data_IF_176934104268
#
_entry.id   IF_176934104268
#
_cell.length_a   1.000
_cell.length_b   1.000
_cell.length_c   1.000
_cell.angle_alpha   90.00
_cell.angle_beta   90.00
_cell.angle_gamma   90.00
#
_symmetry.space_group_name_H-M   'P 1'
#
loop_
_entity.id
_entity.type
_entity.pdbx_description
1 polymer ?
#
# COMPACT_ATOMS: atom_id res chain seq x y z
N UNK A 1 27.95 -28.75 31.44
CA UNK A 1 28.40 -27.14 30.79
C UNK A 1 28.05 -27.37 29.00
N UNK A 2 28.44 -28.04 28.41
CA UNK A 2 27.87 -28.39 26.80
C UNK A 2 26.53 -28.42 26.42
N UNK A 3 25.79 -29.31 26.70
CA UNK A 3 24.56 -29.40 27.00
C UNK A 3 23.96 -28.76 27.49
N UNK A 4 23.85 -27.70 28.94
CA UNK A 4 23.19 -26.58 29.02
C UNK A 4 23.43 -25.45 28.62
N UNK A 5 24.79 -25.40 27.88
CA UNK A 5 25.03 -24.06 26.72
C UNK A 5 23.80 -24.18 25.97
N UNK A 6 23.58 -25.60 25.07
CA UNK A 6 23.06 -25.65 23.93
C UNK A 6 21.50 -26.00 24.14
N UNK A 7 21.03 -26.20 25.80
CA UNK A 7 19.52 -26.44 26.29
C UNK A 7 19.32 -24.82 26.08
N UNK A 8 20.20 -23.77 26.83
CA UNK A 8 19.77 -22.64 27.06
C UNK A 8 20.26 -21.81 25.49
N UNK A 9 21.32 -21.98 24.89
CA UNK A 9 20.83 -21.19 23.25
C UNK A 9 19.63 -21.40 22.63
N UNK A 10 19.08 -22.98 22.62
CA UNK A 10 17.90 -23.45 22.04
C UNK A 10 16.53 -22.87 22.54
N UNK A 11 16.39 -22.29 23.90
CA UNK A 11 15.82 -21.60 24.45
C UNK A 11 15.63 -20.50 24.25
N UNK A 12 16.49 -19.63 23.90
CA UNK A 12 16.76 -17.77 23.63
C UNK A 12 16.97 -18.21 21.75
N UNK A 13 17.10 -19.01 21.00
CA UNK A 13 15.90 -18.86 19.52
C UNK A 13 14.74 -19.15 19.05
N UNK A 14 14.27 -19.82 20.51
CA UNK A 14 13.05 -20.59 20.63
C UNK A 14 12.29 -18.99 21.23
N UNK A 15 12.51 -18.50 22.24
CA UNK A 15 12.16 -17.17 22.76
C UNK A 15 12.74 -15.94 22.22
N UNK A 16 13.47 -15.92 20.68
CA UNK A 16 13.47 -14.94 19.57
C UNK A 16 12.58 -15.35 18.90
N UNK A 17 12.02 -16.42 18.72
CA UNK A 17 10.59 -16.47 17.10
C UNK A 17 10.14 -15.94 17.75
N UNK A 18 8.97 -15.48 16.23
CA UNK A 18 7.51 -14.14 16.05
C UNK A 18 6.42 -15.52 16.28
N UNK A 19 6.69 -16.83 16.41
CA UNK A 19 5.79 -17.89 16.40
C UNK A 19 5.52 -18.48 18.15
N UNK A 20 6.66 -18.01 18.93
CA UNK A 20 6.46 -17.93 20.58
C UNK A 20 5.58 -16.86 20.99
N UNK A 21 4.43 -17.26 22.16
CA UNK A 21 3.22 -17.36 22.54
C UNK A 21 3.75 -16.28 23.28
N UNK A 22 5.11 -16.56 24.46
CA UNK A 22 5.29 -14.95 25.02
C UNK A 22 5.60 -14.08 24.68
N UNK A 23 6.57 -14.42 23.46
CA UNK A 23 7.30 -13.21 22.57
C UNK A 23 5.80 -12.41 21.56
N UNK A 24 5.19 -13.07 21.75
CA UNK A 24 3.54 -12.09 20.90
C UNK A 24 2.94 -11.42 22.11
N UNK A 25 2.84 -12.19 22.94
CA UNK A 25 2.26 -11.74 24.51
C UNK A 25 2.58 -10.46 24.63
N UNK A 26 3.92 -10.04 24.77
CA UNK A 26 4.87 -9.07 24.85
C UNK A 26 4.84 -8.08 23.80
N UNK A 27 4.32 -8.05 22.66
CA UNK A 27 4.19 -7.08 21.36
C UNK A 27 2.90 -6.71 21.46
N UNK A 28 2.21 -6.49 22.24
CA UNK A 28 0.91 -5.69 22.26
C UNK A 28 0.98 -4.88 23.89
N UNK A 29 1.70 -4.75 24.39
CA UNK A 29 2.35 -3.87 25.77
C UNK A 29 2.56 -3.09 25.31
N UNK A 30 3.54 -2.21 24.58
CA UNK A 30 3.77 -0.70 23.96
C UNK A 30 3.27 -0.35 22.54
N UNK A 31 2.42 0.79 22.94
CA UNK A 31 1.87 1.46 21.62
C UNK A 31 2.88 1.69 20.56
N UNK A 32 2.72 1.25 19.16
CA UNK A 32 3.72 1.36 18.16
C UNK A 32 4.19 2.56 18.28
N UNK A 33 5.24 3.02 17.78
CA UNK A 33 5.71 4.34 17.85
C UNK A 33 5.58 4.48 16.08
N UNK A 34 4.38 6.27 16.00
CA UNK A 34 4.46 6.58 14.87
C UNK A 34 5.54 7.21 13.88
N UNK A 35 6.31 6.36 13.14
CA UNK A 35 7.18 6.86 12.19
C UNK A 35 6.91 8.19 11.18
N UNK A 36 5.48 8.47 10.68
CA UNK A 36 5.09 9.67 10.36
C UNK A 36 3.72 10.00 10.88
N UNK A 37 3.82 10.74 11.96
CA UNK A 37 2.78 11.40 12.46
C UNK A 37 1.61 12.05 12.18
N UNK A 38 2.09 12.83 11.11
CA UNK A 38 1.56 13.89 10.52
C UNK A 38 0.89 13.62 9.22
N UNK A 39 1.64 12.47 8.69
CA UNK A 39 1.38 12.21 7.18
C UNK A 39 -0.11 11.39 6.83
N UNK A 40 -0.77 12.71 6.25
CA UNK A 40 -2.23 11.90 5.89
C UNK A 40 -2.62 10.88 4.78
N UNK A 41 -2.39 9.55 4.86
CA UNK A 41 -3.13 8.75 3.70
C UNK A 41 -4.32 8.88 2.96
N UNK A 42 -4.48 9.27 1.73
CA UNK A 42 -4.78 9.62 0.97
C UNK A 42 -5.64 8.32 0.07
N UNK A 43 -6.64 7.89 0.17
CA UNK A 43 -7.34 6.58 -1.61
C UNK A 43 -7.76 7.36 -2.36
N UNK A 44 -7.43 7.58 -3.36
CA UNK A 44 -8.13 7.91 -4.89
C UNK A 44 -8.74 6.65 -5.24
N UNK A 45 -10.15 6.46 -5.33
CA UNK A 45 -10.64 5.35 -6.12
C UNK A 45 -10.84 5.41 -7.25
N UNK A 46 -10.70 4.42 -8.11
CA UNK A 46 -10.42 3.79 -9.76
C UNK A 46 -11.50 5.08 -10.22
N UNK A 47 -12.65 3.16 -9.46
CA UNK A 47 -14.08 3.95 -10.50
C UNK A 47 -14.83 5.14 -9.68
N UNK A 48 -14.62 5.95 -8.72
CA UNK A 48 -15.10 7.07 -7.73
C UNK A 48 -14.56 8.46 -8.78
N UNK A 49 -13.59 8.42 -9.33
CA UNK A 49 -12.34 9.38 -9.41
C UNK A 49 -12.29 9.37 -10.94
N UNK A 50 -10.95 8.46 -11.26
CA UNK A 50 -10.44 8.16 -11.94
C UNK A 50 -11.24 7.83 -13.54
N UNK A 51 -12.28 6.88 -13.45
CA UNK A 51 -13.34 6.78 -14.44
C UNK A 51 -14.17 7.40 -14.90
N UNK A 52 -14.33 8.67 -13.78
CA UNK A 52 -15.08 9.55 -14.11
C UNK A 52 -14.69 10.36 -15.05
N UNK A 53 -13.80 10.63 -15.20
CA UNK A 53 -12.75 11.52 -16.03
C UNK A 53 -12.71 12.96 -15.57
N UNK A 54 -12.59 14.23 -16.50
CA UNK A 54 -12.20 15.15 -15.90
C UNK A 54 -13.23 16.11 -14.69
N UNK A 55 -14.65 15.45 -14.96
CA UNK A 55 -15.11 15.98 -13.84
C UNK A 55 -15.04 15.49 -12.87
N UNK A 56 -14.59 14.62 -12.43
CA UNK A 56 -14.36 14.50 -10.76
C UNK A 56 -13.04 14.82 -10.87
N UNK A 57 -11.76 14.44 -11.45
CA UNK A 57 -10.71 14.40 -11.52
C UNK A 57 -9.41 15.73 -10.88
N UNK A 58 -10.17 16.83 -11.94
CA UNK A 58 -9.93 17.90 -12.37
C UNK A 58 -9.72 18.69 -10.40
N UNK A 59 -10.91 18.86 -10.20
CA UNK A 59 -11.02 19.05 -8.66
C UNK A 59 -10.78 18.57 -7.61
N UNK A 60 -10.47 17.22 -7.52
CA UNK A 60 -9.63 16.80 -6.76
C UNK A 60 -7.93 17.29 -6.99
N UNK A 61 -7.64 17.42 -8.22
CA UNK A 61 -6.39 18.14 -8.31
C UNK A 61 -6.31 19.03 -7.99
N UNK A 62 -7.26 20.41 -7.79
CA UNK A 62 -6.97 21.44 -7.33
C UNK A 62 -7.29 21.01 -5.73
N UNK A 63 -7.84 20.51 -5.25
CA UNK A 63 -8.12 19.80 -3.80
C UNK A 63 -6.88 19.73 -3.44
N UNK A 64 -6.24 18.84 -4.11
CA UNK A 64 -4.71 18.32 -3.24
C UNK A 64 -3.83 19.27 -3.44
N UNK A 65 -4.10 20.46 -4.76
CA UNK A 65 -2.85 21.57 -4.85
C UNK A 65 -3.13 22.57 -3.51
N UNK A 66 -4.07 22.58 -3.43
CA UNK A 66 -4.19 23.75 -1.89
C UNK A 66 -4.26 23.20 -0.55
N UNK A 67 -3.68 22.22 -0.77
CA UNK A 67 -3.36 21.32 0.69
C UNK A 67 -2.18 21.07 0.57
N UNK A 68 -1.14 21.54 -0.19
CA UNK A 68 0.60 21.39 -0.61
C UNK A 68 0.90 22.61 0.12
N UNK A 69 1.56 22.28 1.45
CA UNK A 69 2.52 22.82 2.27
C UNK A 69 2.14 22.97 3.95
N UNK A 70 0.10 22.94 4.08
CA UNK A 70 -0.45 22.77 4.94
C UNK A 70 -0.41 20.94 5.68
N UNK A 71 -0.86 19.95 4.73
CA UNK A 71 -0.80 18.47 5.10
C UNK A 71 0.25 17.45 4.54
N UNK A 72 0.97 16.83 5.09
CA UNK A 72 1.65 16.14 4.28
C UNK A 72 0.89 14.84 3.55
N UNK A 73 0.64 14.19 2.43
CA UNK A 73 0.26 13.25 1.83
C UNK A 73 0.89 12.45 0.64
N UNK A 74 0.03 11.23 1.55
CA UNK A 74 0.43 10.41 1.04
C UNK A 74 -0.99 9.45 0.07
N UNK A 75 -0.41 9.78 -1.24
CA UNK A 75 -2.02 9.68 -2.10
C UNK A 75 -1.48 8.40 -2.90
N UNK A 76 -2.60 7.27 -2.55
CA UNK A 76 -2.70 5.76 -3.18
C UNK A 76 -3.65 5.64 -4.32
N UNK A 77 -3.91 5.04 -5.28
CA UNK A 77 -5.03 4.88 -6.40
C UNK A 77 -5.63 3.04 -6.67
N UNK A 78 -7.26 3.19 -6.71
CA UNK A 78 -7.38 2.02 -6.82
C UNK A 78 -7.34 2.16 -8.06
N UNK A 79 -7.83 0.83 -8.80
CA UNK A 79 -7.82 0.25 -10.38
C UNK A 79 -9.16 0.48 -11.21
N UNK A 80 -10.06 0.75 -10.36
CA UNK A 80 -11.85 0.83 -10.73
C UNK A 80 -11.84 -0.21 -12.12
N UNK A 81 -13.26 0.17 -12.51
CA UNK A 81 -13.87 -0.58 -13.46
C UNK A 81 -12.59 -1.44 -14.64
N UNK A 82 -11.72 -0.79 -14.92
CA UNK A 82 -10.89 -1.29 -15.90
C UNK A 82 -10.08 -2.74 -14.97
N UNK A 83 -9.50 -2.63 -13.68
CA UNK A 83 -9.18 -3.39 -13.11
C UNK A 83 -10.22 -4.90 -12.76
N UNK A 84 -11.29 -4.55 -12.50
CA UNK A 84 -12.70 -5.72 -13.01
C UNK A 84 -12.94 -6.41 -14.45
N UNK A 85 -12.48 -5.38 -15.23
CA UNK A 85 -12.61 -5.85 -16.99
C UNK A 85 -11.50 -6.65 -16.48
N UNK A 86 -10.00 -6.24 -16.32
CA UNK A 86 -9.14 -7.50 -16.16
C UNK A 86 -8.94 -9.04 -15.44
N UNK A 87 -9.93 -8.68 -14.54
CA UNK A 87 -10.54 -9.56 -13.62
C UNK A 87 -11.15 -10.46 -14.25
N UNK A 88 -12.37 -10.68 -15.56
CA UNK A 88 -12.96 -10.96 -16.19
C UNK A 88 -12.25 -11.13 -17.00
N UNK A 89 -11.43 -11.02 -18.00
CA UNK A 89 -10.73 -11.79 -18.79
C UNK A 89 -10.55 -12.45 -18.53
N UNK A 90 -9.07 -12.55 -17.47
CA UNK A 90 -8.37 -13.33 -16.77
C UNK A 90 -9.20 -14.44 -15.69
N UNK A 91 -10.01 -14.48 -15.16
CA UNK A 91 -10.83 -15.20 -14.97
C UNK A 91 -11.77 -16.27 -16.15
N UNK A 92 -12.18 -15.71 -17.27
CA UNK A 92 -12.28 -16.63 -18.43
C UNK A 92 -11.22 -17.39 -18.98
N UNK A 93 -10.12 -17.06 -18.85
CA UNK A 93 -8.40 -17.49 -19.73
C UNK A 93 -8.05 -18.36 -18.11
N UNK A 94 -8.90 -18.94 -17.17
CA UNK A 94 -8.69 -19.42 -16.19
C UNK A 94 -7.52 -18.77 -15.64
N UNK A 95 -6.74 -18.12 -15.23
CA UNK A 95 -5.86 -17.42 -14.34
C UNK A 95 -6.20 -17.84 -13.44
N UNK A 96 -4.46 -17.76 -12.19
CA UNK A 96 -5.38 -17.90 -10.49
C UNK A 96 -5.10 -16.79 -10.15
N UNK A 97 -5.51 -16.48 -9.12
CA UNK A 97 -5.63 -15.70 -8.56
C UNK A 97 -4.80 -14.30 -8.19
N UNK A 98 -3.33 -15.08 -7.85
CA UNK A 98 -2.40 -14.47 -7.57
C UNK A 98 -1.92 -13.19 -9.37
N UNK A 99 -1.78 -14.37 -10.24
CA UNK A 99 -2.00 -13.25 -11.32
C UNK A 99 -2.67 -12.32 -11.45
N UNK A 100 -4.51 -12.38 -11.38
CA UNK A 100 -4.89 -11.78 -11.28
C UNK A 100 -4.81 -10.25 -10.06
N UNK A 101 -4.33 -11.01 -9.14
CA UNK A 101 -3.81 -9.38 -8.53
C UNK A 101 -2.93 -8.91 -9.04
N UNK A 102 -1.53 -8.92 -9.73
CA UNK A 102 -0.84 -8.64 -10.90
C UNK A 102 -1.61 -7.96 -11.40
N UNK A 103 -2.44 -7.99 -12.49
CA UNK A 103 -3.42 -7.60 -13.25
C UNK A 103 -3.62 -6.51 -12.78
N UNK A 104 -4.40 -6.25 -11.74
CA UNK A 104 -5.56 -5.32 -10.90
C UNK A 104 -4.17 -4.66 -10.70
N UNK A 105 -3.31 -4.64 -10.45
CA UNK A 105 -1.75 -3.74 -9.62
C UNK A 105 -1.55 -2.92 -10.89
N UNK A 106 -1.30 -3.48 -12.15
CA UNK A 106 -0.49 -2.72 -13.37
C UNK A 106 -2.24 -1.86 -13.67
N UNK A 107 -3.01 -2.28 -13.83
CA UNK A 107 -4.39 -0.97 -13.59
C UNK A 107 -4.28 -0.14 -12.63
N UNK A 108 -4.41 -0.52 -11.40
CA UNK A 108 -3.79 0.83 -10.23
C UNK A 108 -2.51 1.76 -10.58
N UNK A 109 -1.25 1.21 -11.03
CA UNK A 109 -0.16 2.05 -11.44
C UNK A 109 -0.40 2.87 -12.41
N UNK A 110 -1.52 2.54 -13.56
CA UNK A 110 -1.82 3.37 -14.63
C UNK A 110 -2.23 4.35 -14.10
N UNK A 111 -3.57 4.51 -12.91
CA UNK A 111 -4.31 5.19 -12.85
C UNK A 111 -3.54 5.94 -11.17
N UNK A 112 -2.18 5.82 -11.10
CA UNK A 112 -1.61 6.71 -9.77
C UNK A 112 -0.64 7.41 -11.12
N UNK A 113 -0.12 7.32 -12.47
CA UNK A 113 0.35 7.34 -13.30
C UNK A 113 0.21 8.46 -13.77
N UNK A 114 -1.08 8.29 -14.20
CA UNK A 114 -2.31 9.38 -15.01
C UNK A 114 -2.46 10.64 -13.96
N UNK A 115 -2.50 10.33 -12.13
CA UNK A 115 -2.58 11.28 -11.53
C UNK A 115 -1.68 11.62 -11.55
N UNK A 116 -0.48 11.28 -11.32
CA UNK A 116 1.20 11.99 -11.35
C UNK A 116 1.36 12.78 -12.10
N UNK A 117 0.77 12.45 -13.47
CA UNK A 117 1.34 13.58 -14.55
C UNK A 117 0.27 15.04 -14.18
N UNK A 118 -0.97 15.04 -14.05
CA UNK A 118 -1.91 15.93 -14.16
C UNK A 118 -1.12 16.73 -12.49
N UNK A 119 -0.46 16.05 -11.66
CA UNK A 119 -0.13 16.42 -10.82
C UNK A 119 1.69 17.37 -10.86
N UNK A 120 1.90 16.89 -11.98
CA UNK A 120 3.86 17.32 -12.09
C UNK A 120 3.90 18.51 -11.94
N UNK A 121 3.41 19.51 -12.49
CA UNK A 121 3.56 20.98 -12.43
C UNK A 121 3.43 21.21 -10.93
N UNK A 122 2.49 20.14 -9.91
CA UNK A 122 3.34 21.05 -8.49
C UNK A 122 4.92 20.25 -7.84
N UNK A 123 4.88 19.35 -8.72
CA UNK A 123 6.41 18.18 -8.32
C UNK A 123 6.27 17.32 -7.11
N UNK A 124 4.84 16.80 -7.41
CA UNK A 124 4.87 15.83 -6.57
C UNK A 124 4.98 14.48 -7.32
N UNK A 125 6.34 13.46 -6.48
CA UNK A 125 6.60 12.47 -7.08
C UNK A 125 5.76 11.12 -7.15
N UNK A 126 5.65 10.20 -8.09
CA UNK A 126 5.60 9.02 -8.55
C UNK A 126 6.58 8.32 -7.73
N UNK A 127 5.96 7.56 -6.25
CA UNK A 127 7.21 6.21 -5.70
C UNK A 127 6.84 4.80 -6.07
N UNK A 128 7.74 4.02 -5.95
CA UNK A 128 7.10 2.77 -5.94
C UNK A 128 7.53 1.71 -5.00
N UNK A 129 7.22 0.76 -4.37
CA UNK A 129 7.25 -0.12 -2.99
C UNK A 129 8.55 0.12 -2.39
N UNK A 130 9.76 0.25 -3.09
CA UNK A 130 11.15 0.03 -2.96
C UNK A 130 11.50 1.35 -2.74
N UNK A 131 10.84 2.35 -2.90
CA UNK A 131 10.85 3.72 -2.04
C UNK A 131 10.49 4.10 -0.73
N UNK A 132 9.53 3.01 -0.34
CA UNK A 132 8.91 3.31 1.28
C UNK A 132 9.86 3.80 1.95
N UNK A 133 10.85 3.67 2.08
CA UNK A 133 11.60 3.95 3.53
C UNK A 133 12.28 5.21 3.36
N UNK A 134 12.06 5.60 1.94
CA UNK A 134 12.67 7.10 2.00
C UNK A 134 11.45 8.14 1.91
N UNK A 135 9.96 7.86 2.34
CA UNK A 135 8.99 8.54 2.35
C UNK A 135 9.17 10.19 3.67
N UNK A 136 10.02 9.69 4.69
CA UNK A 136 10.18 11.01 5.45
C UNK A 136 10.89 11.89 4.48
N UNK A 137 11.97 11.69 3.85
CA UNK A 137 12.35 12.30 3.36
C UNK A 137 11.89 13.42 1.38
N UNK A 138 10.85 12.42 0.98
CA UNK A 138 10.07 13.14 0.23
C UNK A 138 8.66 13.83 0.42
N UNK A 139 8.26 13.76 1.59
CA UNK A 139 7.25 14.21 2.53
C UNK A 139 7.93 15.85 2.86
N UNK A 140 9.06 15.57 3.93
CA UNK A 140 9.52 16.52 3.85
C UNK A 140 10.00 17.69 2.86
N UNK A 141 10.77 17.49 1.48
CA UNK A 141 10.61 17.94 0.52
C UNK A 141 9.58 18.36 -0.61
N UNK A 142 8.70 17.73 -0.58
CA UNK A 142 7.47 18.30 -1.80
C UNK A 142 6.37 17.65 -0.78
N UNK A 143 5.83 17.46 0.46
CA UNK A 143 4.85 17.33 0.91
C UNK A 143 3.53 16.46 0.98
N UNK A 144 4.07 16.10 -0.40
CA UNK A 144 3.31 15.39 -0.86
C UNK A 144 3.92 13.98 -2.40
N UNK A 145 3.60 12.56 -1.91
CA UNK A 145 3.76 11.50 -2.73
C UNK A 145 2.30 10.68 -3.46
N UNK A 146 2.80 9.69 -4.24
CA UNK A 146 1.35 9.53 -4.99
C UNK A 146 1.98 7.74 -5.21
N UNK A 147 1.38 6.70 -4.84
CA UNK A 147 1.62 5.54 -5.02
C UNK A 147 0.68 4.67 -5.52
N UNK A 148 0.62 3.45 -5.94
CA UNK A 148 -0.73 2.46 -6.45
C UNK A 148 -1.71 2.16 -6.25
N UNK A 149 -1.65 2.32 -4.49
CA UNK A 149 -2.28 1.99 -3.48
C UNK A 149 -2.00 0.15 -3.31
N UNK A 150 -1.01 -0.19 -3.70
CA UNK A 150 -1.10 -2.02 -3.46
C UNK A 150 -0.29 -2.05 -1.84
N UNK A 151 -0.30 -2.69 -1.46
CA UNK A 151 0.37 -3.35 -0.09
C UNK A 151 1.81 -3.36 -0.84
N UNK A 152 2.89 -2.88 0.45
CA UNK A 152 3.86 -2.96 -0.20
C UNK A 152 5.09 -4.61 0.21
N UNK A 153 4.44 -5.19 -0.11
CA UNK A 153 4.58 -6.92 0.15
C UNK A 153 4.63 -8.20 -0.90
N UNK A 154 4.85 -8.98 -1.45
CA UNK A 154 4.82 -9.74 -2.73
C UNK A 154 3.39 -10.10 -2.86
N UNK A 155 3.23 -10.23 -3.89
CA UNK A 155 1.60 -10.63 -4.09
C UNK A 155 1.36 -11.65 -4.55
N UNK A 156 2.46 -12.95 -4.71
CA UNK A 156 2.64 -14.17 -4.71
C UNK A 156 2.46 -14.90 -3.13
N UNK A 157 2.49 -14.30 -2.37
CA UNK A 157 2.74 -14.93 -0.72
C UNK A 157 1.02 -14.87 -0.10
N UNK A 158 -0.30 -13.84 -1.22
CA UNK A 158 -1.72 -13.64 -0.20
C UNK A 158 -2.02 -15.04 -0.29
N UNK A 159 -2.36 -15.74 0.64
CA UNK A 159 -3.65 -16.65 0.76
C UNK A 159 -4.70 -16.17 -0.24
N UNK A 160 -5.28 -17.22 -1.30
CA UNK A 160 -6.24 -16.78 -1.92
C UNK A 160 -7.53 -16.34 -1.11
N UNK A 161 -8.68 -15.68 -0.89
CA UNK A 161 -9.15 -15.08 -0.56
C UNK A 161 -10.63 -16.22 -0.62
N UNK A 162 -11.73 -15.87 0.01
CA UNK A 162 -12.89 -16.63 -0.43
C UNK A 162 -13.39 -16.43 -2.14
N UNK A 163 -12.89 -17.55 -2.48
CA UNK A 163 -13.34 -16.48 -4.39
C UNK A 163 -12.14 -16.54 -4.77
N UNK A 164 -12.42 -16.26 -6.35
CA UNK A 164 -11.28 -16.27 -7.15
C UNK A 164 -10.67 -14.61 -7.44
N UNK A 165 -11.47 -13.55 -7.01
CA UNK A 165 -10.80 -12.44 -7.34
C UNK A 165 -10.31 -11.71 -6.34
N UNK A 166 -9.59 -11.12 -6.30
CA UNK A 166 -8.08 -10.37 -5.32
C UNK A 166 -9.77 -9.47 -4.73
N UNK A 167 -9.43 -9.78 -3.05
CA UNK A 167 -10.13 -8.10 -2.18
C UNK A 167 -9.69 -7.37 -2.53
N UNK A 168 -10.36 -6.21 -2.04
CA UNK A 168 -9.90 -4.66 -2.07
C UNK A 168 -8.76 -4.17 -1.55
N UNK A 169 -7.33 -4.72 -2.22
CA UNK A 169 -5.79 -4.55 -1.83
C UNK A 169 -5.44 -3.15 -2.07
N UNK A 170 -5.80 -2.34 -2.50
CA UNK A 170 -5.63 -1.08 -2.96
C UNK A 170 -5.91 -0.45 -1.55
N UNK A 171 -7.37 -1.18 -0.58
CA UNK A 171 -7.67 -0.30 0.02
C UNK A 171 -6.70 -0.62 1.38
N UNK A 172 -6.55 -2.01 1.55
CA UNK A 172 -5.63 -2.65 2.29
C UNK A 172 -4.15 -2.09 2.22
N UNK A 173 -4.03 -1.79 1.34
CA UNK A 173 -2.64 -1.19 0.70
C UNK A 173 -2.27 0.16 1.63
N UNK A 174 -3.91 1.00 1.26
CA UNK A 174 -3.69 1.94 2.12
C UNK A 174 -3.57 2.18 3.42
N UNK A 175 -4.31 1.42 4.11
CA UNK A 175 -4.87 1.09 5.54
C UNK A 175 -3.21 0.73 5.93
N UNK A 176 -2.52 -0.36 5.15
CA UNK A 176 -0.79 -0.77 6.12
C UNK A 176 -0.24 0.59 5.88
N UNK A 177 -0.60 1.19 4.94
CA UNK A 177 0.66 2.65 4.99
C UNK A 177 0.22 3.48 5.87
N UNK A 178 -1.12 3.67 6.30
CA UNK A 178 -1.77 4.36 7.64
C UNK A 178 -1.04 3.79 8.99
N UNK A 179 -0.32 2.58 9.02
CA UNK A 179 -0.02 2.38 10.35
C UNK A 179 1.10 2.22 10.65
N UNK A 180 1.96 2.60 9.69
CA UNK A 180 3.33 3.19 9.95
C UNK A 180 3.67 4.87 10.21
#
# INVERSE_FOLDING_TARGET
>A
MAHELLSALGQYLVEGSLSDAQVLARTGIEPPLPILPKANVIKVGGQSFIDRGRAAVFPLIEEIAANLGHHDMIIGTGGGSRARHAYSVGLDLGLPTGVLSVLGTFVSMQNARMLNYLLAKYGIPFIEPAQFAQLPHYLAERGAVIFFGMPPYSFWHENPPLGRIPPHRTDTGAYLVSEV
#
